data_IF_858104942894
#
_entry.id   IF_858104942894
#
_cell.length_a   1.000
_cell.length_b   1.000
_cell.length_c   1.000
_cell.angle_alpha   90.00
_cell.angle_beta   90.00
_cell.angle_gamma   90.00
#
_symmetry.space_group_name_H-M   'P 1'
#
loop_
_entity.id
_entity.type
_entity.pdbx_description
1 polymer ?
#
# COMPACT_ATOMS: atom_id res chain seq x y z
N UNK A 1 71.38 5.38 -2.15
CA UNK A 1 70.11 5.68 -2.86
C UNK A 1 69.92 4.20 -3.04
N UNK A 2 68.71 3.76 -2.76
CA UNK A 2 67.51 4.16 -2.33
C UNK A 2 66.94 3.15 -1.33
N UNK A 3 65.62 3.52 -0.33
CA UNK A 3 65.13 2.43 0.64
C UNK A 3 63.70 2.77 -0.54
N UNK A 4 63.15 2.00 -0.59
CA UNK A 4 61.81 1.80 -0.78
C UNK A 4 60.90 0.83 -0.78
N UNK A 5 60.27 0.75 0.94
CA UNK A 5 59.66 -0.60 1.06
C UNK A 5 58.32 -0.17 0.38
N UNK A 6 57.56 -1.15 -0.57
CA UNK A 6 56.13 -1.12 -1.01
C UNK A 6 55.34 -1.14 0.27
N UNK A 7 54.58 -0.65 0.35
CA UNK A 7 53.26 -0.02 1.68
C UNK A 7 52.48 -1.08 0.95
N UNK A 8 51.77 -2.33 1.30
CA UNK A 8 50.63 -2.23 1.38
C UNK A 8 49.00 -1.57 1.11
N UNK A 9 48.21 -1.54 -0.35
CA UNK A 9 47.12 -0.82 0.33
C UNK A 9 45.96 -1.99 -0.34
N UNK A 10 45.53 -2.96 0.78
CA UNK A 10 44.21 -3.39 0.87
C UNK A 10 43.08 -2.99 1.19
N UNK A 11 42.68 -2.51 0.02
CA UNK A 11 41.28 -1.90 -0.24
C UNK A 11 40.30 -2.64 0.62
N UNK A 12 39.64 -2.34 2.03
CA UNK A 12 38.79 -3.17 2.21
C UNK A 12 37.41 -2.30 2.17
N UNK A 13 36.59 -3.32 0.71
CA UNK A 13 35.15 -3.28 0.22
C UNK A 13 34.35 -3.07 1.39
N UNK A 14 33.90 -1.68 1.91
CA UNK A 14 33.14 -1.82 3.01
C UNK A 14 31.79 -2.26 2.44
N UNK A 15 30.95 -3.65 3.34
CA UNK A 15 29.96 -3.53 2.72
C UNK A 15 28.97 -2.84 3.01
N UNK A 16 28.00 -2.40 1.63
CA UNK A 16 27.29 -1.35 1.17
C UNK A 16 26.48 -1.83 2.86
N UNK A 17 26.19 -0.84 3.74
CA UNK A 17 25.00 -0.71 4.45
C UNK A 17 23.77 -0.82 3.45
N UNK A 18 23.17 -1.48 3.76
CA UNK A 18 21.56 -1.62 3.79
C UNK A 18 21.02 -0.94 4.20
N UNK A 19 20.63 0.24 3.97
CA UNK A 19 19.84 1.51 4.20
C UNK A 19 18.60 0.77 5.10
N UNK A 20 18.73 0.57 6.20
CA UNK A 20 17.43 0.32 7.21
C UNK A 20 16.71 1.66 7.20
N UNK A 21 15.59 0.84 5.97
CA UNK A 21 14.00 0.97 6.24
C UNK A 21 13.58 0.61 7.58
N UNK A 22 13.64 1.45 8.55
CA UNK A 22 13.29 1.32 10.00
C UNK A 22 12.27 0.21 9.90
N UNK A 23 12.12 -0.83 10.71
CA UNK A 23 11.33 -1.90 10.76
C UNK A 23 10.06 -2.42 10.40
N UNK A 24 10.37 -1.80 9.27
CA UNK A 24 8.95 -1.75 7.83
C UNK A 24 9.13 -3.15 7.48
N UNK A 25 7.93 -4.15 7.84
CA UNK A 25 7.65 -5.40 6.57
C UNK A 25 6.95 -5.50 5.49
N UNK A 26 7.42 -5.85 4.69
CA UNK A 26 6.16 -6.27 3.46
C UNK A 26 5.40 -6.88 3.60
N UNK A 27 4.53 -6.78 4.04
CA UNK A 27 2.93 -8.09 3.80
C UNK A 27 2.30 -7.84 2.82
N UNK A 28 2.53 -7.07 1.23
CA UNK A 28 1.40 -7.55 0.41
C UNK A 28 1.77 -7.25 -0.56
N UNK A 29 1.08 -7.11 -1.68
CA UNK A 29 1.29 -6.39 -2.78
C UNK A 29 -0.21 -5.44 -3.37
N UNK A 30 0.25 -4.83 -4.34
CA UNK A 30 -0.72 -4.36 -5.10
C UNK A 30 -0.25 -4.31 -6.24
N UNK A 31 -0.64 -4.70 -7.73
CA UNK A 31 -0.35 -5.31 -9.24
C UNK A 31 -1.33 -4.85 -9.99
N UNK A 32 -1.31 -3.70 -10.64
CA UNK A 32 -2.12 -3.12 -11.84
C UNK A 32 -1.93 -2.08 -12.27
N UNK A 33 -2.41 -1.68 -12.54
CA UNK A 33 -2.72 0.02 -13.66
C UNK A 33 -3.31 1.10 -13.00
N UNK A 34 -2.35 2.43 -13.21
CA UNK A 34 -2.54 3.71 -12.81
C UNK A 34 -2.93 4.66 -14.19
N UNK A 35 -4.08 5.21 -14.21
CA UNK A 35 -4.11 5.55 -15.62
C UNK A 35 -3.59 5.10 -16.88
N UNK A 36 -3.78 3.58 -16.74
CA UNK A 36 -3.34 2.85 -17.94
C UNK A 36 -1.92 2.77 -17.88
N UNK A 37 -1.19 3.07 -17.15
CA UNK A 37 0.36 2.96 -16.61
C UNK A 37 0.39 1.86 -15.79
N UNK A 38 1.44 0.94 -16.24
CA UNK A 38 1.43 -0.44 -15.38
C UNK A 38 2.12 0.16 -13.97
N UNK A 39 2.36 0.04 -13.14
CA UNK A 39 2.28 -0.18 -11.55
C UNK A 39 2.33 -1.42 -10.71
N UNK A 40 2.82 -1.61 -9.95
CA UNK A 40 3.39 -1.94 -9.01
C UNK A 40 3.29 -1.43 -7.66
N UNK A 41 3.29 -2.15 -6.31
CA UNK A 41 2.87 -1.24 -5.07
C UNK A 41 3.15 -2.43 -4.09
N UNK A 42 4.27 -2.26 -3.17
CA UNK A 42 4.37 -3.43 -2.00
C UNK A 42 3.61 -2.31 -0.70
N UNK A 43 3.08 -3.46 -0.19
CA UNK A 43 2.38 -3.05 1.42
C UNK A 43 2.68 -3.32 2.34
N UNK A 44 3.27 -2.33 3.69
CA UNK A 44 4.01 -2.48 4.53
C UNK A 44 3.04 -1.95 5.63
N UNK A 45 3.80 -2.60 6.40
CA UNK A 45 3.50 -2.87 7.91
C UNK A 45 4.49 -2.09 8.99
N UNK A 46 4.27 -1.44 9.40
CA UNK A 46 5.92 -0.47 10.40
C UNK A 46 5.55 0.69 11.82
N UNK A 47 5.95 0.95 13.22
CA UNK A 47 5.50 1.99 13.63
C UNK A 47 5.41 3.63 13.17
N UNK A 48 5.28 3.60 11.92
CA UNK A 48 4.92 4.92 11.37
C UNK A 48 3.85 4.91 10.27
N UNK A 49 3.48 3.49 9.61
CA UNK A 49 2.75 3.13 8.74
C UNK A 49 1.37 2.11 9.25
N UNK A 50 0.52 3.46 8.80
CA UNK A 50 -0.94 2.75 9.23
C UNK A 50 -1.46 1.61 8.25
N UNK A 51 -0.82 0.51 8.87
CA UNK A 51 -1.56 -0.95 8.21
C UNK A 51 -1.80 -1.92 9.27
N UNK A 52 -3.25 -2.43 8.92
CA UNK A 52 -3.62 -3.46 10.20
C UNK A 52 -5.20 -3.21 9.78
N UNK A 53 -5.88 -3.67 11.10
CA UNK A 53 -7.21 -4.76 10.52
C UNK A 53 -8.07 -4.54 12.38
N UNK A 54 -9.31 -4.04 12.42
CA UNK A 54 -9.97 -4.10 13.30
C UNK A 54 -11.27 -4.42 13.20
N UNK A 55 -11.92 -4.73 14.09
CA UNK A 55 -13.25 -5.32 14.32
C UNK A 55 -14.39 -4.03 14.68
N UNK A 56 -14.99 -3.49 14.13
CA UNK A 56 -16.24 -2.35 14.36
C UNK A 56 -17.40 -3.22 14.66
N UNK A 57 -18.09 -2.32 14.97
CA UNK A 57 -20.13 -3.02 14.97
C UNK A 57 -20.52 -2.87 13.76
N UNK A 58 -19.81 -2.76 12.14
CA UNK A 58 -20.59 -2.88 11.49
C UNK A 58 -19.32 -3.64 10.62
N UNK A 59 -19.05 -4.13 10.57
CA UNK A 59 -17.98 -5.33 9.99
C UNK A 59 -16.28 -5.43 10.26
N UNK A 60 -15.45 -5.43 9.43
CA UNK A 60 -13.57 -5.36 9.72
C UNK A 60 -13.37 -4.17 8.84
N UNK A 61 -13.03 -3.43 9.67
CA UNK A 61 -12.25 -2.14 8.88
C UNK A 61 -10.57 -2.22 8.62
N UNK A 62 -10.04 -2.65 7.73
CA UNK A 62 -8.89 -2.71 6.71
C UNK A 62 -7.85 -1.49 6.40
N UNK A 63 -6.72 -0.91 6.90
CA UNK A 63 -6.02 -0.06 6.70
C UNK A 63 -5.10 -0.41 5.56
N UNK A 64 -4.31 -0.23 4.45
CA UNK A 64 -3.12 -1.02 3.94
C UNK A 64 -2.52 0.32 3.49
N UNK A 65 -0.74 0.41 3.93
CA UNK A 65 -0.49 1.62 3.48
C UNK A 65 0.51 0.48 2.14
N UNK A 66 0.80 1.49 1.45
CA UNK A 66 1.37 0.61 0.23
C UNK A 66 2.32 1.97 -0.85
N UNK A 67 3.28 0.92 -0.97
CA UNK A 67 4.21 2.33 -1.69
C UNK A 67 5.05 1.45 -3.19
N UNK A 68 5.65 2.18 -3.83
CA UNK A 68 5.69 1.85 -5.43
C UNK A 68 7.47 1.02 -5.10
N UNK A 69 7.19 -0.31 -5.78
CA UNK A 69 7.80 -1.18 -5.48
C UNK A 69 9.05 -1.38 -5.96
N UNK A 70 9.55 -0.58 -6.80
CA UNK A 70 10.59 -0.08 -7.72
C UNK A 70 11.42 1.22 -7.24
N UNK A 71 10.47 1.97 -6.11
CA UNK A 71 10.51 3.34 -5.89
C UNK A 71 11.21 3.52 -4.44
N UNK A 72 11.46 5.02 -4.22
CA UNK A 72 11.57 5.34 -2.38
C UNK A 72 10.59 4.95 -2.00
N UNK A 73 10.64 4.54 -0.87
CA UNK A 73 9.23 4.58 0.12
C UNK A 73 9.80 5.55 1.17
N UNK A 74 8.74 6.86 0.97
CA UNK A 74 8.75 8.58 1.40
C UNK A 74 6.79 8.22 1.29
N UNK A 75 6.68 9.24 1.80
CA UNK A 75 5.06 9.74 2.29
C UNK A 75 4.55 10.70 1.03
N UNK A 76 5.70 11.62 0.23
CA UNK A 76 5.39 11.91 -1.05
C UNK A 76 5.37 10.74 -2.06
N UNK A 77 5.50 9.77 -1.83
CA UNK A 77 4.50 8.84 -3.09
C UNK A 77 4.37 7.35 -2.23
N UNK A 78 2.88 7.14 -1.93
CA UNK A 78 2.36 6.59 -0.74
C UNK A 78 0.84 6.35 -1.51
N UNK A 79 0.69 4.73 -1.08
CA UNK A 79 -0.84 4.31 -1.44
C UNK A 79 -1.64 4.28 0.01
N UNK A 80 -2.82 4.42 0.11
CA UNK A 80 -3.06 4.34 1.49
C UNK A 80 -4.93 3.92 1.32
N UNK A 81 -5.06 2.54 1.04
CA UNK A 81 -6.34 1.88 1.08
C UNK A 81 -7.31 2.01 2.64
N UNK A 82 -8.57 2.28 3.04
CA UNK A 82 -8.87 2.25 4.03
C UNK A 82 -10.31 1.52 3.75
N UNK A 83 -10.73 0.01 4.21
CA UNK A 83 -12.04 -0.14 3.46
C UNK A 83 -12.95 -1.09 4.95
N UNK A 84 -14.07 -0.81 5.12
CA UNK A 84 -14.72 -1.48 5.77
C UNK A 84 -15.81 -2.38 4.96
N UNK A 85 -15.39 -3.85 5.51
CA UNK A 85 -16.18 -4.97 5.25
C UNK A 85 -16.65 -5.65 5.78
N UNK A 86 -18.38 -5.89 5.32
CA UNK A 86 -19.09 -6.87 5.68
C UNK A 86 -18.42 -8.42 6.13
N UNK A 87 -18.16 -9.23 6.74
CA UNK A 87 -17.62 -10.66 7.02
C UNK A 87 -18.69 -11.75 6.62
N UNK A 88 -20.06 -11.12 6.90
CA UNK A 88 -20.74 -12.04 6.51
C UNK A 88 -21.77 -12.38 5.47
N UNK A 89 -21.35 -11.23 4.68
CA UNK A 89 -21.67 -11.35 3.38
C UNK A 89 -20.53 -12.47 2.85
N UNK A 90 -21.05 -13.28 1.73
CA UNK A 90 -20.09 -14.18 1.36
C UNK A 90 -19.08 -13.56 -0.14
N UNK A 91 -18.82 -12.45 0.51
CA UNK A 91 -17.93 -11.77 -0.87
C UNK A 91 -17.00 -10.55 -0.03
N UNK A 92 -17.73 -10.22 1.41
CA UNK A 92 -16.80 -9.17 1.61
C UNK A 92 -17.41 -7.73 1.09
N UNK A 93 -18.78 -7.56 1.65
CA UNK A 93 -19.53 -6.53 0.17
C UNK A 93 -18.34 -5.22 1.17
N UNK A 94 -18.05 -4.10 0.63
CA UNK A 94 -17.62 -2.95 1.03
C UNK A 94 -18.61 -1.84 1.67
N UNK A 95 -18.58 -1.58 2.67
CA UNK A 95 -19.74 -0.72 3.35
C UNK A 95 -19.56 0.72 2.82
N UNK A 96 -18.08 0.66 3.31
CA UNK A 96 -17.65 2.44 2.96
C UNK A 96 -15.71 1.93 2.63
N UNK A 97 -15.38 2.83 2.39
CA UNK A 97 -13.99 2.94 1.35
C UNK A 97 -13.45 4.31 1.29
N UNK A 98 -11.86 4.30 1.00
CA UNK A 98 -11.17 5.66 1.19
C UNK A 98 -10.13 4.70 0.61
N UNK A 99 -9.30 6.01 -0.61
CA UNK A 99 -8.70 5.37 -0.80
C UNK A 99 -7.77 6.41 -1.53
N UNK A 100 -6.68 7.21 -0.76
CA UNK A 100 -6.16 8.37 -1.06
C UNK A 100 -4.34 7.82 -1.55
N UNK A 101 -4.24 8.53 -2.45
CA UNK A 101 -2.96 8.59 -3.53
C UNK A 101 -2.19 9.98 -3.45
N UNK A 102 -0.78 9.84 -2.37
CA UNK A 102 -0.11 11.01 -2.56
C UNK A 102 0.99 10.89 -3.78
N UNK A 103 1.49 11.84 -4.20
CA UNK A 103 2.25 11.73 -5.60
C UNK A 103 3.13 12.63 -6.00
N UNK A 104 4.21 13.08 -5.74
CA UNK A 104 5.08 14.70 -6.17
C UNK A 104 4.34 15.60 -5.37
N UNK A 105 4.08 15.53 -4.15
CA UNK A 105 3.37 16.46 -2.87
C UNK A 105 1.89 16.55 -3.19
N UNK A 106 0.89 16.31 -4.19
CA UNK A 106 0.08 15.92 -4.59
C UNK A 106 -0.92 14.93 -4.02
N UNK A 107 -2.27 15.04 -3.52
CA UNK A 107 -2.92 14.30 -2.63
C UNK A 107 -4.20 14.41 -3.78
N UNK A 108 -4.66 12.82 -3.97
CA UNK A 108 -6.00 12.69 -4.75
C UNK A 108 -6.42 11.34 -3.74
N UNK A 109 -7.64 11.69 -3.61
CA UNK A 109 -9.05 11.22 -2.94
C UNK A 109 -9.72 10.39 -3.67
N UNK A 110 -10.50 9.24 -3.62
CA UNK A 110 -11.53 8.39 -4.09
C UNK A 110 -12.20 7.55 -2.63
N UNK A 111 -13.66 7.65 -2.34
CA UNK A 111 -14.73 7.88 -1.52
C UNK A 111 -15.43 7.14 -1.95
N UNK A 112 -16.09 6.07 -1.19
CA UNK A 112 -17.41 5.29 -1.28
C UNK A 112 -17.47 4.82 -2.59
N UNK A 113 -18.26 5.76 -3.79
CA UNK A 113 -19.05 5.14 -4.83
C UNK A 113 -17.63 5.36 -5.98
N UNK A 114 -16.94 5.94 -5.78
CA UNK A 114 -15.60 6.00 -6.15
C UNK A 114 -14.51 4.74 -6.18
N UNK A 115 -15.08 4.07 -5.28
CA UNK A 115 -14.25 2.69 -5.23
C UNK A 115 -15.12 1.74 -5.26
N UNK A 116 -14.67 0.69 -6.29
CA UNK A 116 -15.60 -0.50 -6.48
C UNK A 116 -14.11 -2.05 -6.22
N UNK A 117 -14.36 -2.47 -4.96
CA UNK A 117 -13.10 -3.38 -4.07
C UNK A 117 -14.39 -4.80 -4.27
N UNK A 118 -14.07 -5.55 -5.01
CA UNK A 118 -14.18 -6.86 -4.98
C UNK A 118 -13.23 -8.21 -4.08
N UNK A 119 -13.69 -8.65 -2.92
CA UNK A 119 -13.00 -9.31 -2.13
C UNK A 119 -12.90 -10.87 -2.51
N UNK A 120 -12.49 -11.34 -2.59
CA UNK A 120 -12.09 -12.84 -3.24
C UNK A 120 -11.78 -13.96 -1.99
N UNK A 121 -11.33 -13.35 -0.99
CA UNK A 121 -10.99 -13.86 0.09
C UNK A 121 -10.76 -12.97 1.18
N UNK A 122 -11.38 -13.45 2.37
CA UNK A 122 -11.17 -12.43 3.22
C UNK A 122 -11.10 -13.76 4.81
N UNK A 123 -10.13 -14.20 5.05
CA UNK A 123 -10.04 -14.84 6.54
C UNK A 123 -9.13 -14.07 7.86
N UNK A 124 -9.75 -14.47 8.76
CA UNK A 124 -9.67 -14.38 9.89
C UNK A 124 -8.81 -15.36 10.75
N UNK A 125 -7.55 -15.45 10.94
CA UNK A 125 -6.87 -16.81 11.75
C UNK A 125 -6.07 -15.44 12.45
N UNK A 126 -6.69 -16.05 14.02
CA UNK A 126 -6.04 -15.44 15.62
C UNK A 126 -6.13 -14.05 14.92
N UNK A 127 -4.64 -12.75 15.14
CA UNK A 127 -4.83 -11.61 15.18
C UNK A 127 -4.12 -11.55 13.71
N UNK A 128 -4.13 -12.49 12.76
CA UNK A 128 -3.82 -12.23 11.36
C UNK A 128 -5.32 -12.53 10.16
N UNK A 129 -4.98 -11.30 9.48
CA UNK A 129 -6.65 -11.25 8.33
C UNK A 129 -5.72 -11.50 6.77
N UNK A 130 -5.93 -12.41 6.18
CA UNK A 130 -5.69 -12.87 4.89
C UNK A 130 -6.90 -11.94 4.18
N UNK A 131 -6.50 -10.80 3.30
CA UNK A 131 -7.19 -10.55 2.15
C UNK A 131 -6.73 -10.40 0.75
N UNK A 132 -7.35 -10.93 -0.32
CA UNK A 132 -7.16 -11.39 -1.62
C UNK A 132 -8.35 -10.64 -2.70
N UNK A 133 -8.43 -9.39 -3.70
CA UNK A 133 -9.35 -8.85 -4.13
C UNK A 133 -8.64 -8.24 -5.63
N UNK A 134 -9.48 -7.31 -5.76
CA UNK A 134 -9.46 -6.40 -7.03
C UNK A 134 -9.96 -5.07 -6.83
N UNK A 135 -9.22 -4.35 -6.56
CA UNK A 135 -9.95 -2.75 -6.52
C UNK A 135 -9.84 -1.68 -7.58
N UNK A 136 -10.85 -0.93 -8.08
CA UNK A 136 -10.75 -0.01 -8.83
C UNK A 136 -11.87 1.18 -8.23
N UNK A 137 -10.53 2.40 -8.28
CA UNK A 137 -10.79 3.57 -7.32
C UNK A 137 -10.47 4.94 -8.31
N UNK A 138 -11.42 5.76 -8.61
CA UNK A 138 -11.38 7.00 -9.34
C UNK A 138 -10.74 7.79 -8.35
N UNK A 139 -9.88 8.55 -8.16
CA UNK A 139 -9.31 9.36 -7.51
C UNK A 139 -8.89 11.56 -8.11
N UNK A 140 -9.08 12.03 -7.47
CA UNK A 140 -9.83 13.20 -7.66
C UNK A 140 -8.56 14.52 -6.34
N UNK A 141 -8.65 15.97 -7.18
CA UNK A 141 -8.22 16.35 -5.75
C UNK A 141 -9.12 16.66 -5.13
N UNK A 142 -8.87 16.70 -3.55
CA UNK A 142 -9.26 17.23 -2.30
C UNK A 142 -10.75 16.34 -2.26
N UNK A 143 -11.70 16.68 -1.52
CA UNK A 143 -13.14 15.52 -1.15
C UNK A 143 -13.69 16.28 -2.58
N UNK A 144 -13.45 15.63 -4.30
CA UNK A 144 -14.11 16.28 -5.37
C UNK A 144 -15.18 14.64 -4.84
N UNK A 145 -16.62 14.81 -4.95
CA UNK A 145 -17.44 13.81 -4.86
C UNK A 145 -17.27 12.87 -6.31
N UNK A 146 -16.41 12.74 -6.89
CA UNK A 146 -16.10 11.59 -7.88
C UNK A 146 -16.64 10.12 -8.10
N UNK A 147 -17.31 10.26 -9.40
CA UNK A 147 -17.93 8.60 -9.69
C UNK A 147 -16.98 7.77 -10.26
N UNK A 148 -17.27 6.57 -10.22
CA UNK A 148 -16.39 5.66 -11.29
C UNK A 148 -15.86 5.76 -12.58
N UNK A 149 -17.38 6.65 -13.13
CA UNK A 149 -16.92 6.98 -14.08
C UNK A 149 -16.49 8.85 -14.72
N UNK A 150 -15.70 9.45 -13.45
CA UNK A 150 -15.00 10.49 -13.86
C UNK A 150 -14.05 10.63 -14.98
N UNK A 151 -13.95 11.65 -16.26
CA UNK A 151 -13.10 11.85 -16.96
C UNK A 151 -12.14 12.09 -16.39
N UNK A 152 -12.27 13.04 -15.50
CA UNK A 152 -11.47 14.08 -14.97
C UNK A 152 -10.41 13.77 -13.55
N UNK A 153 -10.36 12.04 -13.22
CA UNK A 153 -9.89 11.92 -12.33
C UNK A 153 -8.68 10.59 -12.51
N UNK A 154 -7.90 9.93 -11.84
CA UNK A 154 -6.82 9.03 -11.76
C UNK A 154 -7.39 7.97 -11.37
N UNK A 155 -7.72 6.85 -12.17
CA UNK A 155 -8.16 5.74 -12.17
C UNK A 155 -7.28 4.96 -11.91
N UNK A 156 -7.42 4.25 -10.06
CA UNK A 156 -6.20 2.87 -9.98
C UNK A 156 -7.32 1.93 -10.31
N UNK A 157 -6.64 0.34 -10.80
CA UNK A 157 -6.99 -0.89 -11.08
C UNK A 157 -5.85 -2.07 -10.81
N UNK A 158 -5.88 -2.62 -9.49
CA UNK A 158 -5.15 -3.53 -9.11
C UNK A 158 -5.49 -4.30 -8.33
N UNK A 159 -5.01 -5.70 -8.55
CA UNK A 159 -5.36 -7.29 -7.66
C UNK A 159 -4.56 -6.61 -6.54
N UNK A 160 -5.38 -7.14 -5.63
CA UNK A 160 -4.85 -6.74 -4.03
C UNK A 160 -4.72 -8.05 -3.34
N UNK A 161 -3.07 -8.22 -2.75
CA UNK A 161 -3.03 -9.25 -2.17
C UNK A 161 -2.27 -8.55 -0.54
N UNK A 162 -2.75 -9.37 0.94
CA UNK A 162 -1.95 -8.76 1.77
C UNK A 162 -2.29 -9.70 3.21
N UNK A 163 -1.57 -10.15 3.83
CA UNK A 163 -1.51 -10.11 5.07
C UNK A 163 -1.57 -9.61 6.38
N UNK A 164 -2.63 -8.93 7.19
CA UNK A 164 -2.32 -7.80 7.84
C UNK A 164 -2.53 -7.86 9.53
N UNK A 165 -1.72 -7.61 10.31
CA UNK A 165 -1.96 -8.34 11.76
C UNK A 165 -3.43 -7.37 11.99
N UNK A 166 -3.15 -7.52 13.05
CA UNK A 166 -4.31 -6.77 14.06
C UNK A 166 -4.36 -5.56 14.99
N UNK A 167 -4.39 -4.22 14.42
CA UNK A 167 -4.17 -2.81 15.15
C UNK A 167 -4.77 -3.04 16.63
N UNK A 168 -3.22 -2.81 17.36
CA UNK A 168 -3.31 -2.60 18.33
C UNK A 168 -4.25 -1.68 19.46
#
# INVERSE_FOLDING_TARGET
>A
MFRSALLLSATLAAPAVAQTAGDATTIGSLDGTLDGVQVAYVIVDGEDRPTGWTETDTGIELTLRAYPADGPQGEDDSLTITVTADPSSRQGEMQSGEVTLTRNGDTLTATDEAIDLTVNSLEVTGDSLLIEGNIRATMGPGDADLSVVSDEGVTLSADLQATVIRSE
#
